data_IF_357736530010
#
_entry.id   IF_357736530010
#
_cell.length_a   1.000
_cell.length_b   1.000
_cell.length_c   1.000
_cell.angle_alpha   90.00
_cell.angle_beta   90.00
_cell.angle_gamma   90.00
#
_symmetry.space_group_name_H-M   'P 1'
#
loop_
_entity.id
_entity.type
_entity.pdbx_description
1 polymer ?
#
# COMPACT_ATOMS: atom_id res chain seq x y z
N UNK A 1 -25.82 -17.44 -64.50
CA UNK A 1 -25.83 -19.07 -64.64
C UNK A 1 -25.84 -19.24 -63.16
N UNK A 2 -27.11 -20.21 -63.13
CA UNK A 2 -27.58 -20.48 -62.12
C UNK A 2 -27.19 -21.74 -61.17
N UNK A 3 -26.89 -21.50 -59.61
CA UNK A 3 -26.23 -22.05 -58.95
C UNK A 3 -26.37 -23.66 -58.85
N UNK A 4 -26.45 -25.14 -58.96
CA UNK A 4 -27.21 -25.91 -58.68
C UNK A 4 -27.12 -26.16 -56.78
N UNK A 5 -28.78 -25.67 -56.78
CA UNK A 5 -29.55 -25.89 -55.40
C UNK A 5 -29.08 -27.23 -54.83
N UNK A 6 -28.14 -27.24 -53.53
CA UNK A 6 -27.87 -28.35 -52.83
C UNK A 6 -28.79 -29.18 -52.56
N UNK A 7 -29.29 -30.52 -52.32
CA UNK A 7 -30.58 -31.80 -52.15
C UNK A 7 -30.95 -30.58 -50.32
N UNK A 8 -31.97 -30.82 -50.06
CA UNK A 8 -32.53 -30.15 -48.87
C UNK A 8 -31.35 -31.15 -47.55
N UNK A 9 -30.64 -32.49 -48.17
CA UNK A 9 -30.79 -33.17 -47.09
C UNK A 9 -28.99 -33.01 -46.69
N UNK A 10 -28.46 -31.98 -47.22
CA UNK A 10 -27.13 -31.69 -47.58
C UNK A 10 -26.75 -30.25 -47.18
N UNK A 11 -27.38 -29.59 -47.53
CA UNK A 11 -27.99 -28.46 -46.59
C UNK A 11 -27.85 -28.19 -44.93
N UNK A 12 -28.88 -29.27 -44.66
CA UNK A 12 -29.02 -29.72 -43.07
C UNK A 12 -27.52 -30.28 -42.33
N UNK A 13 -26.46 -30.95 -43.28
CA UNK A 13 -25.57 -31.77 -42.85
C UNK A 13 -24.56 -30.47 -43.18
N UNK A 14 -24.39 -29.49 -44.07
CA UNK A 14 -23.05 -28.68 -43.89
C UNK A 14 -23.50 -27.42 -42.29
N UNK A 15 -24.61 -27.17 -42.42
CA UNK A 15 -25.31 -26.65 -41.06
C UNK A 15 -24.78 -27.17 -39.79
N UNK A 16 -24.58 -28.62 -39.32
CA UNK A 16 -24.41 -29.28 -38.48
C UNK A 16 -23.23 -29.28 -38.37
N UNK A 17 -21.96 -29.28 -39.49
CA UNK A 17 -20.48 -29.82 -39.77
C UNK A 17 -20.03 -28.77 -39.29
N UNK A 18 -21.24 -27.27 -39.95
CA UNK A 18 -20.58 -26.02 -40.00
C UNK A 18 -20.86 -25.46 -38.07
N UNK A 19 -21.72 -25.97 -37.69
CA UNK A 19 -21.68 -25.35 -35.99
C UNK A 19 -21.13 -26.50 -34.90
N UNK A 20 -21.01 -27.99 -35.49
CA UNK A 20 -19.98 -28.55 -34.28
C UNK A 20 -18.33 -28.44 -35.00
N UNK A 21 -17.89 -28.08 -36.22
CA UNK A 21 -16.07 -27.58 -36.30
C UNK A 21 -16.35 -25.91 -35.94
N UNK A 22 -17.09 -24.91 -36.09
CA UNK A 22 -17.14 -24.20 -35.49
C UNK A 22 -17.11 -23.37 -33.94
N UNK A 23 -17.86 -24.42 -32.97
CA UNK A 23 -17.44 -24.64 -31.78
C UNK A 23 -16.32 -25.25 -31.57
N UNK A 24 -16.10 -26.14 -31.72
CA UNK A 24 -14.34 -26.96 -31.36
C UNK A 24 -13.17 -26.23 -31.69
N UNK A 25 -13.88 -25.69 -33.17
CA UNK A 25 -12.26 -24.55 -33.19
C UNK A 25 -12.53 -23.18 -32.22
N UNK A 26 -13.79 -22.83 -31.98
CA UNK A 26 -13.72 -21.90 -30.99
C UNK A 26 -13.24 -21.98 -29.23
N UNK A 27 -13.80 -23.27 -29.05
CA UNK A 27 -13.09 -23.91 -27.66
C UNK A 27 -11.81 -23.95 -27.55
N UNK A 28 -10.88 -24.41 -28.84
CA UNK A 28 -9.74 -25.04 -28.53
C UNK A 28 -8.80 -23.43 -28.56
N UNK A 29 -8.66 -22.45 -29.21
CA UNK A 29 -8.35 -21.19 -29.31
C UNK A 29 -8.28 -20.72 -27.95
N UNK A 30 -9.38 -20.78 -26.92
CA UNK A 30 -9.77 -20.33 -25.61
C UNK A 30 -9.06 -20.93 -24.61
N UNK A 31 -8.65 -21.88 -25.07
CA UNK A 31 -8.66 -22.73 -23.80
C UNK A 31 -7.28 -22.66 -22.76
N UNK A 32 -6.20 -21.61 -23.49
CA UNK A 32 -4.95 -21.17 -22.86
C UNK A 32 -5.05 -19.88 -21.72
N UNK A 33 -4.41 -20.19 -21.02
CA UNK A 33 -4.11 -19.08 -20.00
C UNK A 33 -2.81 -18.77 -19.06
N UNK A 34 -2.07 -18.29 -19.17
CA UNK A 34 -0.87 -17.86 -18.81
C UNK A 34 -0.35 -16.86 -17.33
N UNK A 35 0.01 -17.87 -16.41
CA UNK A 35 0.21 -17.18 -15.22
C UNK A 35 1.89 -16.82 -15.24
N UNK A 36 1.61 -15.71 -14.87
CA UNK A 36 2.78 -14.59 -14.52
C UNK A 36 3.42 -14.89 -13.34
N UNK A 37 4.88 -14.60 -13.32
CA UNK A 37 5.71 -15.21 -12.01
C UNK A 37 5.59 -14.26 -11.20
N UNK A 38 5.04 -14.55 -9.86
CA UNK A 38 4.98 -14.07 -8.93
C UNK A 38 2.97 -14.23 -8.86
N UNK A 39 2.66 -14.74 -9.53
CA UNK A 39 1.01 -14.97 -8.89
C UNK A 39 1.08 -16.53 -9.29
N UNK A 40 -0.15 -17.12 -8.15
CA UNK A 40 -0.87 -18.30 -8.35
C UNK A 40 -2.30 -18.17 -8.78
N UNK A 41 -2.67 -19.79 -9.58
CA UNK A 41 -3.70 -19.72 -10.04
C UNK A 41 -4.67 -20.60 -9.27
N UNK A 42 -6.02 -20.52 -8.83
CA UNK A 42 -6.70 -21.23 -8.43
C UNK A 42 -7.99 -21.24 -9.29
N UNK A 43 -8.51 -22.58 -9.89
CA UNK A 43 -9.32 -22.64 -10.73
C UNK A 43 -10.69 -23.47 -10.55
N UNK A 44 -11.52 -22.31 -10.53
CA UNK A 44 -12.78 -22.48 -10.21
C UNK A 44 -13.39 -23.60 -10.98
N UNK A 45 -14.48 -24.75 -10.74
CA UNK A 45 -15.37 -25.36 -11.66
C UNK A 45 -16.38 -24.93 -11.22
N UNK A 46 -17.51 -24.79 -12.04
CA UNK A 46 -18.87 -24.36 -12.06
C UNK A 46 -19.59 -25.48 -11.35
N UNK A 47 -19.33 -26.80 -11.97
CA UNK A 47 -20.15 -28.10 -10.99
C UNK A 47 -19.58 -28.62 -9.79
N UNK A 48 -18.50 -28.07 -9.74
CA UNK A 48 -17.46 -29.60 -8.27
C UNK A 48 -16.68 -28.04 -7.50
N UNK A 49 -17.04 -26.28 -7.50
CA UNK A 49 -16.37 -25.46 -7.05
C UNK A 49 -15.14 -25.39 -7.27
N UNK A 50 -14.54 -24.96 -5.88
CA UNK A 50 -12.88 -24.90 -6.34
C UNK A 50 -12.29 -26.06 -5.80
N UNK A 51 -10.81 -26.21 -6.85
CA UNK A 51 -10.09 -27.33 -7.28
C UNK A 51 -9.05 -27.15 -5.63
N UNK A 52 -9.03 -28.40 -5.05
CA UNK A 52 -7.87 -27.93 -4.29
C UNK A 52 -6.54 -28.13 -4.45
N UNK A 53 -6.24 -28.08 -5.98
CA UNK A 53 -4.84 -27.95 -6.43
C UNK A 53 -4.66 -26.55 -7.15
N UNK A 54 -3.65 -25.90 -5.95
CA UNK A 54 -3.10 -23.99 -6.73
C UNK A 54 -2.02 -24.81 -7.56
N UNK A 55 -2.73 -23.84 -8.78
CA UNK A 55 -1.26 -23.84 -10.20
C UNK A 55 -0.31 -23.32 -9.89
N UNK A 56 0.76 -23.25 -10.02
CA UNK A 56 2.01 -22.45 -10.24
C UNK A 56 2.13 -22.00 -11.35
N UNK A 57 3.24 -20.90 -11.60
CA UNK A 57 3.47 -20.00 -12.78
C UNK A 57 3.72 -20.78 -14.00
N UNK A 58 3.17 -20.18 -15.25
CA UNK A 58 3.50 -20.96 -16.57
C UNK A 58 2.05 -21.20 -17.72
N UNK A 59 2.27 -21.58 -18.19
CA UNK A 59 1.31 -21.76 -19.03
C UNK A 59 0.12 -23.01 -18.97
N UNK A 60 -1.08 -22.59 -18.06
CA UNK A 60 -2.13 -23.90 -18.00
C UNK A 60 -3.09 -23.61 -19.09
N UNK A 61 -4.31 -25.22 -19.43
CA UNK A 61 -5.12 -25.12 -19.47
C UNK A 61 -6.75 -25.24 -18.71
N UNK A 62 -7.64 -24.51 -19.37
CA UNK A 62 -9.02 -24.30 -18.87
C UNK A 62 -9.82 -24.19 -19.69
N UNK A 63 -11.09 -24.95 -19.07
CA UNK A 63 -12.30 -25.31 -20.22
C UNK A 63 -13.14 -23.70 -19.97
N UNK A 64 -13.27 -23.02 -20.61
CA UNK A 64 -13.70 -21.30 -20.25
C UNK A 64 -15.14 -21.25 -19.85
N UNK A 65 -15.90 -22.64 -20.22
CA UNK A 65 -17.59 -22.44 -19.48
C UNK A 65 -17.66 -22.98 -18.75
N UNK A 66 -16.89 -23.97 -18.04
CA UNK A 66 -16.87 -24.66 -16.98
C UNK A 66 -15.95 -24.26 -15.55
N UNK A 67 -14.96 -23.73 -16.02
CA UNK A 67 -13.39 -23.30 -15.16
C UNK A 67 -13.25 -22.17 -15.59
N UNK A 68 -13.03 -20.91 -14.32
CA UNK A 68 -12.72 -19.73 -14.79
C UNK A 68 -11.40 -19.74 -13.72
N UNK A 69 -9.98 -19.25 -14.03
CA UNK A 69 -8.97 -19.16 -13.40
C UNK A 69 -9.30 -17.75 -12.51
N UNK A 70 -8.69 -18.00 -11.36
CA UNK A 70 -8.43 -17.10 -10.56
C UNK A 70 -7.16 -16.85 -10.48
N UNK A 71 -6.19 -15.67 -10.73
CA UNK A 71 -4.84 -15.40 -10.20
C UNK A 71 -4.92 -14.63 -9.59
N UNK A 72 -3.83 -14.69 -8.27
CA UNK A 72 -3.99 -13.98 -7.16
C UNK A 72 -1.92 -13.92 -6.82
N UNK A 73 -1.94 -12.49 -5.96
CA UNK A 73 -0.50 -12.55 -6.14
C UNK A 73 0.42 -13.29 -5.01
N UNK A 74 1.34 -14.09 -5.37
CA UNK A 74 1.82 -14.99 -4.14
C UNK A 74 2.93 -14.01 -3.17
N UNK A 75 3.50 -13.34 -3.36
CA UNK A 75 3.83 -11.57 -3.24
C UNK A 75 3.24 -11.03 -2.06
N UNK A 76 3.64 -11.50 -0.96
CA UNK A 76 3.02 -10.72 0.43
C UNK A 76 3.16 -9.38 0.18
N UNK A 77 2.05 -8.65 -0.28
CA UNK A 77 1.92 -6.65 0.28
C UNK A 77 2.15 -6.59 1.76
N UNK A 78 2.67 -6.32 2.01
CA UNK A 78 2.73 -5.92 4.23
C UNK A 78 1.66 -4.53 3.83
N UNK A 79 0.72 -4.79 4.10
CA UNK A 79 -0.29 -4.12 4.58
C UNK A 79 -0.33 -3.55 5.41
N UNK A 80 0.75 -2.76 6.10
CA UNK A 80 0.73 -1.78 7.20
C UNK A 80 -0.30 -1.18 7.61
N UNK A 81 -1.35 -1.70 7.88
CA UNK A 81 -2.07 -0.55 8.22
C UNK A 81 -1.83 0.15 9.56
N UNK A 82 -0.53 0.77 9.60
CA UNK A 82 -0.54 1.83 10.93
C UNK A 82 -1.35 2.44 11.16
N UNK A 83 -2.42 2.20 12.44
CA UNK A 83 -2.88 2.99 12.92
C UNK A 83 -2.78 4.39 13.79
N UNK A 84 -2.95 5.63 13.04
CA UNK A 84 -2.57 6.99 13.31
C UNK A 84 -2.79 7.11 14.79
N UNK A 85 -1.99 6.50 15.59
CA UNK A 85 -2.32 6.79 17.09
C UNK A 85 -0.98 6.81 18.09
N UNK A 86 -0.52 8.02 18.33
CA UNK A 86 0.30 8.29 19.22
C UNK A 86 0.30 7.29 20.48
N UNK A 87 -0.18 6.85 20.91
CA UNK A 87 -0.46 5.39 21.59
C UNK A 87 0.23 3.68 21.26
N UNK A 88 0.98 3.61 20.06
CA UNK A 88 1.71 2.71 19.69
C UNK A 88 2.67 2.69 20.42
N UNK A 89 3.94 3.52 20.60
CA UNK A 89 4.78 3.51 21.68
C UNK A 89 4.42 3.27 22.89
N UNK A 90 3.45 3.74 23.13
CA UNK A 90 3.30 3.60 24.65
C UNK A 90 2.65 2.42 24.81
N UNK A 91 1.45 1.65 24.32
CA UNK A 91 1.50 0.13 24.05
C UNK A 91 2.85 -0.63 24.50
N UNK A 92 3.60 -0.18 23.14
CA UNK A 92 4.94 -1.74 23.69
C UNK A 92 6.05 -1.23 24.68
N UNK A 93 5.73 0.11 25.27
CA UNK A 93 6.39 0.23 26.09
C UNK A 93 5.95 -0.72 27.66
N UNK A 94 4.37 -0.27 27.62
CA UNK A 94 3.58 -0.88 28.69
C UNK A 94 3.90 -2.16 28.48
N UNK A 95 3.55 -2.80 27.48
CA UNK A 95 3.87 -4.35 27.22
C UNK A 95 5.00 -5.21 27.53
N UNK A 96 6.22 -4.26 26.94
CA UNK A 96 7.69 -4.63 27.35
C UNK A 96 7.55 -4.70 29.49
N UNK A 97 6.81 -3.52 29.52
CA UNK A 97 7.02 -3.47 31.10
C UNK A 97 5.89 -4.65 31.99
N UNK A 98 5.00 -4.79 31.64
CA UNK A 98 4.24 -6.14 32.19
C UNK A 98 4.79 -7.20 31.86
N UNK A 99 5.65 -7.70 30.92
CA UNK A 99 6.18 -8.61 30.63
C UNK A 99 7.39 -9.02 31.64
N UNK A 100 8.35 -7.86 31.57
CA UNK A 100 9.64 -8.08 32.48
C UNK A 100 8.90 -8.40 33.89
N UNK A 101 7.48 -7.18 34.71
CA UNK A 101 7.14 -7.99 35.97
C UNK A 101 6.79 -9.08 35.73
N UNK A 102 5.63 -9.80 34.84
CA UNK A 102 5.64 -11.03 34.77
C UNK A 102 6.53 -12.11 35.02
N UNK A 103 7.85 -12.17 34.40
CA UNK A 103 8.84 -12.93 34.41
C UNK A 103 9.83 -12.94 35.39
N UNK A 104 9.80 -11.62 36.13
CA UNK A 104 10.30 -11.86 37.33
C UNK A 104 9.81 -12.31 38.64
N UNK A 105 8.56 -12.33 38.63
CA UNK A 105 8.00 -12.90 39.51
C UNK A 105 7.20 -13.88 39.31
N UNK A 106 7.74 -14.32 38.06
CA UNK A 106 7.51 -16.20 37.51
C UNK A 106 8.91 -16.41 38.49
N UNK A 107 9.73 -16.19 38.22
CA UNK A 107 11.17 -16.28 38.63
C UNK A 107 11.10 -16.73 39.97
N UNK A 108 10.35 -15.67 40.93
CA UNK A 108 10.48 -15.71 42.67
C UNK A 108 9.74 -17.25 43.07
N UNK A 109 8.54 -17.39 42.19
CA UNK A 109 8.00 -18.71 42.31
C UNK A 109 8.72 -19.86 41.61
N UNK A 110 9.65 -19.62 40.53
CA UNK A 110 10.65 -21.25 40.10
C UNK A 110 9.50 -21.24 38.95
N UNK A 111 9.09 -21.12 38.38
CA UNK A 111 8.40 -21.21 36.94
C UNK A 111 9.10 -20.17 35.75
N UNK A 112 9.77 -21.11 34.88
CA UNK A 112 9.92 -21.04 33.79
C UNK A 112 8.85 -20.36 32.73
N UNK A 113 8.72 -19.45 32.27
CA UNK A 113 8.28 -18.43 31.36
C UNK A 113 8.46 -18.49 29.87
N UNK A 114 8.08 -18.90 28.90
CA UNK A 114 8.98 -19.36 27.74
C UNK A 114 8.40 -17.39 26.51
N UNK A 115 7.32 -17.38 26.42
CA UNK A 115 6.42 -16.47 25.96
C UNK A 115 5.02 -15.53 26.85
N UNK A 116 5.04 -13.99 27.02
CA UNK A 116 3.96 -13.31 26.89
C UNK A 116 3.18 -12.61 26.00
N UNK A 117 2.09 -13.21 25.60
CA UNK A 117 1.08 -12.50 24.60
C UNK A 117 0.12 -11.78 25.39
N UNK A 118 -0.05 -10.05 24.97
CA UNK A 118 -0.66 -9.51 25.85
C UNK A 118 -2.17 -9.46 25.05
N UNK A 119 -3.29 -9.94 24.85
CA UNK A 119 -4.54 -9.81 23.93
C UNK A 119 -5.43 -9.15 23.71
N UNK A 120 -5.29 -7.63 25.00
CA UNK A 120 -5.85 -6.46 24.41
C UNK A 120 -5.82 -5.88 25.54
N UNK A 121 -5.37 -4.77 24.97
CA UNK A 121 -4.94 -3.26 26.20
C UNK A 121 -6.03 -2.65 26.10
N UNK A 122 -6.44 -1.83 26.86
CA UNK A 122 -7.30 -0.62 26.23
C UNK A 122 -6.96 0.11 27.70
N UNK A 123 -7.04 1.29 27.21
CA UNK A 123 -6.67 2.42 28.24
C UNK A 123 -8.15 2.86 28.44
N UNK A 124 -8.07 3.74 29.44
CA UNK A 124 -9.33 4.86 29.69
C UNK A 124 -9.13 6.19 28.87
N UNK A 125 -11.01 6.37 28.53
CA UNK A 125 -10.88 7.56 28.11
C UNK A 125 -10.41 9.26 28.09
N UNK A 126 -10.03 9.08 29.53
CA UNK A 126 -9.94 9.97 30.11
C UNK A 126 -8.21 10.09 30.10
N UNK A 127 -7.34 8.76 30.10
CA UNK A 127 -6.53 8.69 29.94
C UNK A 127 -5.33 8.97 28.23
N UNK A 128 -6.68 8.60 27.15
CA UNK A 128 -6.35 8.77 25.89
C UNK A 128 -7.01 10.43 25.86
N UNK A 129 -7.66 11.03 26.24
CA UNK A 129 -8.06 12.37 26.06
C UNK A 129 -6.49 13.20 26.55
N UNK A 130 -6.14 12.72 27.85
CA UNK A 130 -4.76 13.52 28.55
C UNK A 130 -3.53 13.58 27.67
N UNK A 131 -3.50 12.31 26.64
CA UNK A 131 -2.47 12.48 26.18
C UNK A 131 -2.43 12.83 24.88
N UNK A 132 -3.75 12.77 24.21
CA UNK A 132 -4.16 13.80 22.81
C UNK A 132 -3.73 14.85 23.43
N UNK A 133 -4.25 15.76 24.24
CA UNK A 133 -4.32 16.85 25.07
C UNK A 133 -2.95 17.63 24.89
N UNK A 134 -1.89 16.44 25.77
CA UNK A 134 -0.27 16.82 26.08
C UNK A 134 0.00 17.11 24.60
N UNK A 135 0.00 15.51 23.79
CA UNK A 135 0.52 16.05 21.74
C UNK A 135 0.05 17.33 21.64
N UNK A 136 -0.90 17.82 21.69
CA UNK A 136 -1.66 19.36 20.86
C UNK A 136 -0.58 20.70 21.37
N UNK A 137 -0.57 20.04 23.15
CA UNK A 137 0.56 21.12 23.88
C UNK A 137 1.80 21.26 23.19
N UNK A 138 2.63 20.14 22.97
CA UNK A 138 3.41 19.73 22.52
C UNK A 138 3.94 20.66 21.24
N UNK A 139 2.94 20.05 20.46
CA UNK A 139 2.70 20.20 19.05
C UNK A 139 3.14 22.55 18.89
N UNK A 140 1.95 22.67 19.90
CA UNK A 140 1.57 24.00 19.68
C UNK A 140 3.00 24.68 20.36
N UNK A 141 3.52 23.67 21.23
CA UNK A 141 5.06 24.50 22.02
C UNK A 141 6.36 24.50 20.75
N UNK A 142 6.51 23.37 19.90
CA UNK A 142 6.90 23.64 18.90
C UNK A 142 6.86 24.36 17.54
N UNK A 143 5.43 24.76 17.03
CA UNK A 143 4.77 25.72 16.39
C UNK A 143 5.50 27.28 17.11
N UNK A 144 5.18 27.23 18.01
CA UNK A 144 5.34 28.47 18.55
C UNK A 144 6.72 28.75 18.20
N UNK A 145 7.99 27.77 18.66
CA UNK A 145 9.12 27.96 18.25
C UNK A 145 9.58 28.24 17.05
N UNK A 146 8.67 27.87 16.14
CA UNK A 146 9.11 28.11 14.73
C UNK A 146 8.72 29.02 14.08
N UNK A 147 7.48 29.54 14.91
CA UNK A 147 6.84 31.04 14.57
C UNK A 147 8.33 31.79 15.10
N UNK A 148 8.30 32.01 16.27
CA UNK A 148 9.31 32.90 16.45
C UNK A 148 10.99 33.16 15.99
N UNK A 149 11.43 31.64 15.46
CA UNK A 149 12.31 31.67 14.54
C UNK A 149 12.27 31.93 13.52
N UNK A 150 11.18 31.77 12.49
CA UNK A 150 10.83 32.34 11.31
C UNK A 150 10.56 34.14 11.40
N UNK A 151 9.94 34.22 12.85
CA UNK A 151 10.14 36.22 12.85
C UNK A 151 11.68 36.53 13.34
N UNK A 152 12.21 35.79 13.82
CA UNK A 152 14.18 36.10 13.89
C UNK A 152 14.62 36.22 12.22
N UNK A 153 14.91 35.12 11.49
CA UNK A 153 15.10 35.36 10.48
C UNK A 153 14.36 36.53 9.37
N UNK A 154 12.91 36.77 9.65
CA UNK A 154 12.49 37.82 8.79
C UNK A 154 13.11 39.21 8.92
N UNK A 155 13.69 38.98 10.42
CA UNK A 155 14.23 40.68 11.04
C UNK A 155 15.71 40.43 10.60
N UNK A 156 16.10 39.60 10.06
CA UNK A 156 17.87 39.42 10.00
C UNK A 156 17.88 39.39 8.47
N UNK A 157 17.11 39.29 7.41
CA UNK A 157 16.91 39.31 6.02
C UNK A 157 16.65 40.99 6.15
N UNK A 158 15.73 41.37 6.86
CA UNK A 158 15.24 43.07 6.45
C UNK A 158 16.90 43.82 7.45
N UNK A 159 17.66 43.56 7.84
CA UNK A 159 18.59 44.29 8.06
C UNK A 159 19.92 43.97 7.45
N UNK A 160 19.97 42.73 6.91
CA UNK A 160 20.69 42.13 5.80
C UNK A 160 20.50 43.38 3.82
N UNK A 161 19.53 42.84 4.25
CA UNK A 161 18.79 44.03 2.59
C UNK A 161 19.31 45.43 2.77
N UNK A 162 18.64 45.69 4.19
CA UNK A 162 18.71 47.42 4.52
C UNK A 162 20.96 47.57 4.35
N UNK A 163 21.67 47.07 4.97
CA UNK A 163 22.80 46.99 4.83
C UNK A 163 23.47 46.80 3.13
N UNK A 164 22.73 45.93 2.42
CA UNK A 164 23.02 45.57 1.08
C UNK A 164 23.08 47.17 -0.05
N UNK A 165 21.54 47.79 0.46
CA UNK A 165 21.31 48.86 -0.46
C UNK A 165 22.11 50.20 0.09
N UNK A 166 22.66 49.94 1.21
CA UNK A 166 23.60 51.15 2.41
C UNK A 166 24.51 51.23 1.20
N UNK A 167 25.25 50.05 1.14
CA UNK A 167 26.46 49.61 0.46
C UNK A 167 26.52 50.02 -0.69
N UNK A 168 25.06 49.50 -1.07
CA UNK A 168 25.07 49.82 -2.92
C UNK A 168 25.53 51.09 -3.06
N UNK A 169 24.55 52.11 -2.16
CA UNK A 169 24.73 53.55 -2.18
C UNK A 169 25.75 54.27 -1.56
N UNK A 170 26.60 53.84 -1.27
CA UNK A 170 28.23 54.08 -0.56
C UNK A 170 28.93 53.89 -1.84
N UNK A 171 28.73 52.49 -2.47
CA UNK A 171 29.76 52.14 -3.74
C UNK A 171 29.58 53.23 -4.97
N UNK A 172 28.47 53.43 -5.47
CA UNK A 172 27.38 54.35 -6.02
C UNK A 172 28.39 55.88 -5.76
N UNK A 173 28.02 56.50 -4.91
CA UNK A 173 28.51 57.43 -4.79
C UNK A 173 29.98 57.86 -4.63
N UNK A 174 30.87 56.73 -3.67
CA UNK A 174 32.10 56.40 -4.60
C UNK A 174 33.08 56.71 -5.96
N UNK A 175 31.77 55.77 -7.06
CA UNK A 175 32.17 55.84 -8.18
C UNK A 175 31.94 57.25 -8.41
N UNK A 176 30.70 57.72 -8.38
CA UNK A 176 30.53 59.35 -8.83
C UNK A 176 31.83 60.01 -8.32
N UNK A 177 32.33 59.98 -7.31
CA UNK A 177 33.49 60.81 -6.92
C UNK A 177 34.44 60.82 -7.47
N UNK A 178 35.35 59.57 -7.62
CA UNK A 178 35.78 58.92 -8.84
C UNK A 178 36.18 59.21 -10.17
N UNK A 179 34.84 59.61 -10.79
CA UNK A 179 34.27 60.12 -12.46
C UNK A 179 34.60 61.54 -12.34
N UNK A 180 34.45 62.77 -11.28
CA UNK A 180 34.68 63.36 -11.16
C UNK A 180 35.81 64.35 -10.75
N UNK A 181 37.11 63.65 -11.09
CA UNK A 181 38.36 64.12 -10.73
C UNK A 181 39.00 63.98 -12.33
#
# INVERSE_FOLDING_TARGET
MKMPNPPPAAAGRLVKVGLLGGTAVYAAFNNLYNVEGGHRAIVFNRLEGIKDKVYPEGTHFMIPWFERPIIYYVRALPNLVESTSGSHDLQMAVGREIRKILTERANNFNIALDDVSITSLSFGKEFTHAIEAKQVVVQEAERAKFIVEKVEQDKRSAIIRAQVDRNELHLMILLIEVQSI
#
